data_IF_535261991488
#
_entry.id   IF_535261991488
#
_cell.length_a   1.000
_cell.length_b   1.000
_cell.length_c   1.000
_cell.angle_alpha   90.00
_cell.angle_beta   90.00
_cell.angle_gamma   90.00
#
_symmetry.space_group_name_H-M   'P 1'
#
loop_
_entity.id
_entity.type
_entity.pdbx_description
1 polymer ?
#
# COMPACT_ATOMS: atom_id res chain seq x y z
N UNK A 1 -21.03 -1.93 -5.42
CA UNK A 1 -22.45 -2.72 -4.55
C UNK A 1 -23.80 -2.07 -5.65
N UNK A 2 -23.78 -0.52 -6.15
CA UNK A 2 -25.38 -0.19 -6.96
C UNK A 2 -25.13 -0.36 -7.95
N UNK A 3 -24.18 -0.49 -8.48
CA UNK A 3 -23.83 -0.97 -10.16
C UNK A 3 -23.68 -2.27 -10.29
N UNK A 4 -23.52 -3.28 -9.41
CA UNK A 4 -23.97 -4.55 -9.65
C UNK A 4 -25.60 -5.07 -9.44
N UNK A 5 -25.95 -4.41 -8.89
CA UNK A 5 -27.69 -4.31 -8.74
C UNK A 5 -28.17 -3.99 -9.87
N UNK A 6 -28.19 -2.98 -10.28
CA UNK A 6 -28.66 -1.86 -11.22
C UNK A 6 -28.34 -3.22 -12.93
N UNK A 7 -27.08 -3.29 -12.93
CA UNK A 7 -26.81 -4.56 -14.25
C UNK A 7 -27.45 -5.60 -14.02
N UNK A 8 -27.97 -6.51 -12.82
CA UNK A 8 -28.46 -7.75 -12.18
C UNK A 8 -30.15 -7.25 -12.96
N UNK A 9 -30.30 -6.43 -12.22
CA UNK A 9 -31.80 -5.55 -12.73
C UNK A 9 -32.06 -5.36 -14.60
N UNK A 10 -31.23 -5.01 -14.50
CA UNK A 10 -31.71 -4.34 -16.18
C UNK A 10 -31.26 -6.00 -17.23
N UNK A 11 -30.22 -7.08 -16.85
CA UNK A 11 -29.91 -8.17 -17.05
C UNK A 11 -31.53 -8.56 -17.01
N UNK A 12 -31.85 -8.76 -15.74
CA UNK A 12 -33.60 -9.22 -15.73
C UNK A 12 -34.27 -9.20 -16.47
N UNK A 13 -34.49 -7.33 -16.48
CA UNK A 13 -35.55 -6.79 -17.36
C UNK A 13 -35.73 -7.03 -19.02
N UNK A 14 -34.35 -6.98 -19.03
CA UNK A 14 -33.87 -7.22 -21.16
C UNK A 14 -34.24 -8.69 -21.17
N UNK A 15 -33.74 -9.50 -20.39
CA UNK A 15 -34.02 -11.27 -20.76
C UNK A 15 -35.31 -11.54 -20.74
N UNK A 16 -36.27 -11.00 -19.59
CA UNK A 16 -38.03 -10.68 -19.34
C UNK A 16 -38.54 -10.17 -20.63
N UNK A 17 -37.96 -8.98 -21.09
CA UNK A 17 -38.30 -8.41 -22.54
C UNK A 17 -38.29 -9.28 -23.72
N UNK A 18 -37.29 -9.81 -24.06
CA UNK A 18 -36.79 -11.08 -25.15
C UNK A 18 -37.58 -12.33 -24.67
N UNK A 19 -37.67 -12.44 -23.61
CA UNK A 19 -39.13 -13.86 -23.10
C UNK A 19 -39.96 -13.53 -23.58
N UNK A 20 -40.75 -12.16 -23.50
CA UNK A 20 -41.99 -11.50 -23.85
C UNK A 20 -42.21 -11.79 -25.62
N UNK A 21 -41.12 -11.16 -26.13
CA UNK A 21 -41.29 -11.20 -27.68
C UNK A 21 -41.26 -12.50 -28.74
N UNK A 22 -40.40 -13.58 -27.80
CA UNK A 22 -39.98 -14.80 -28.37
C UNK A 22 -41.03 -15.59 -27.98
N UNK A 23 -41.92 -15.34 -27.10
CA UNK A 23 -43.23 -16.08 -26.58
C UNK A 23 -42.79 -17.58 -26.15
N UNK A 24 -41.48 -17.36 -25.24
CA UNK A 24 -40.74 -18.33 -24.02
C UNK A 24 -40.75 -18.05 -22.87
N UNK A 25 -41.87 -17.82 -21.69
CA UNK A 25 -41.44 -17.02 -20.65
C UNK A 25 -41.02 -18.34 -19.93
N UNK A 26 -39.56 -17.90 -19.50
CA UNK A 26 -38.68 -18.46 -18.65
C UNK A 26 -39.02 -18.32 -17.03
N UNK A 27 -38.95 -19.64 -16.69
CA UNK A 27 -39.56 -19.34 -15.04
C UNK A 27 -38.53 -19.12 -13.51
N UNK A 28 -38.52 -17.97 -13.26
CA UNK A 28 -37.25 -17.79 -12.45
C UNK A 28 -36.41 -16.72 -13.07
N UNK A 29 -36.55 -16.05 -13.85
CA UNK A 29 -35.80 -14.79 -14.75
C UNK A 29 -34.64 -14.35 -13.69
N UNK A 30 -35.21 -13.86 -12.39
CA UNK A 30 -34.04 -12.94 -12.22
C UNK A 30 -32.92 -13.93 -11.06
N UNK A 31 -33.49 -15.13 -10.77
CA UNK A 31 -32.36 -15.49 -9.64
C UNK A 31 -31.76 -16.42 -10.82
N UNK A 32 -32.14 -16.56 -12.02
CA UNK A 32 -30.76 -17.66 -12.95
C UNK A 32 -29.92 -16.50 -13.61
N UNK A 33 -30.46 -15.24 -13.72
CA UNK A 33 -29.78 -13.57 -14.16
C UNK A 33 -28.60 -13.57 -13.15
N UNK A 34 -29.04 -13.08 -12.09
CA UNK A 34 -28.31 -13.67 -10.84
C UNK A 34 -27.15 -14.19 -10.71
N UNK A 35 -27.83 -15.68 -11.01
CA UNK A 35 -26.69 -16.37 -10.96
C UNK A 35 -25.35 -16.48 -11.83
N UNK A 36 -25.95 -16.10 -13.38
CA UNK A 36 -25.05 -15.91 -14.38
C UNK A 36 -24.27 -14.77 -14.30
N UNK A 37 -24.67 -13.47 -14.09
CA UNK A 37 -24.13 -12.56 -13.97
C UNK A 37 -23.10 -12.62 -12.53
N UNK A 38 -23.05 -13.11 -11.54
CA UNK A 38 -22.43 -13.73 -10.61
C UNK A 38 -20.99 -14.55 -10.95
N UNK A 39 -21.78 -15.62 -11.62
CA UNK A 39 -20.38 -16.57 -12.37
C UNK A 39 -19.41 -16.18 -13.29
N UNK A 40 -20.48 -15.09 -14.60
CA UNK A 40 -19.40 -14.42 -15.46
C UNK A 40 -18.51 -13.44 -14.91
N UNK A 41 -18.71 -12.78 -13.32
CA UNK A 41 -18.06 -11.86 -12.65
C UNK A 41 -16.66 -12.99 -12.12
N UNK A 42 -16.68 -14.19 -11.72
CA UNK A 42 -16.23 -14.71 -10.92
C UNK A 42 -15.11 -15.59 -11.88
N UNK A 43 -15.58 -15.42 -13.33
CA UNK A 43 -14.59 -16.57 -14.15
C UNK A 43 -14.85 -17.35 -14.47
N UNK A 44 -16.09 -17.81 -13.50
CA UNK A 44 -16.77 -19.33 -13.78
C UNK A 44 -17.52 -19.58 -14.55
N UNK A 45 -17.67 -20.68 -15.72
CA UNK A 45 -18.66 -21.16 -16.31
C UNK A 45 -20.39 -21.58 -15.93
N UNK A 46 -21.05 -21.06 -17.09
CA UNK A 46 -22.25 -21.47 -17.05
C UNK A 46 -23.06 -22.59 -17.90
N UNK A 47 -23.38 -23.64 -17.57
CA UNK A 47 -23.98 -24.41 -18.34
C UNK A 47 -25.27 -23.56 -19.15
N UNK A 48 -25.63 -22.77 -18.49
CA UNK A 48 -27.14 -22.43 -19.20
C UNK A 48 -26.66 -20.99 -19.41
N UNK A 49 -26.42 -21.51 -21.10
CA UNK A 49 -26.14 -19.97 -21.98
C UNK A 49 -28.17 -19.55 -22.74
N UNK A 50 -28.37 -18.50 -23.24
CA UNK A 50 -29.48 -17.73 -23.46
C UNK A 50 -30.01 -18.39 -24.74
N UNK A 51 -30.89 -19.11 -25.40
CA UNK A 51 -31.05 -19.56 -26.58
C UNK A 51 -31.17 -18.38 -27.75
N UNK A 52 -31.69 -16.97 -27.50
CA UNK A 52 -31.70 -16.01 -27.96
C UNK A 52 -30.36 -15.33 -28.77
N UNK A 53 -30.72 -14.80 -29.99
CA UNK A 53 -29.20 -14.29 -30.35
C UNK A 53 -28.99 -13.09 -29.52
N UNK A 54 -29.86 -12.17 -29.39
CA UNK A 54 -29.90 -10.61 -28.88
C UNK A 54 -29.60 -10.89 -27.36
N UNK A 55 -29.84 -12.27 -26.69
CA UNK A 55 -29.28 -12.67 -25.56
C UNK A 55 -27.55 -13.17 -25.62
N UNK A 56 -27.30 -13.75 -26.36
CA UNK A 56 -25.78 -13.77 -26.46
C UNK A 56 -24.71 -12.51 -26.64
N UNK A 57 -25.87 -11.45 -27.58
CA UNK A 57 -24.33 -10.92 -28.13
C UNK A 57 -24.41 -9.52 -26.29
N UNK A 58 -25.85 -9.57 -25.50
CA UNK A 58 -25.81 -8.96 -24.16
C UNK A 58 -24.96 -9.76 -23.32
N UNK A 59 -25.03 -11.14 -23.62
CA UNK A 59 -24.55 -11.98 -22.32
C UNK A 59 -22.35 -11.49 -22.94
N UNK A 60 -21.53 -11.59 -23.81
CA UNK A 60 -20.96 -11.42 -24.66
C UNK A 60 -19.92 -9.79 -24.18
N UNK A 61 -20.78 -9.02 -24.34
CA UNK A 61 -20.81 -7.47 -24.02
C UNK A 61 -20.35 -7.71 -22.51
N UNK A 62 -21.37 -8.24 -21.51
CA UNK A 62 -21.33 -8.55 -20.16
C UNK A 62 -19.63 -8.65 -19.85
N UNK A 63 -19.26 -10.09 -20.46
CA UNK A 63 -17.99 -10.98 -20.37
C UNK A 63 -16.79 -9.84 -20.49
N UNK A 64 -17.26 -9.20 -21.87
CA UNK A 64 -15.81 -8.35 -22.20
C UNK A 64 -16.01 -7.54 -20.61
N UNK A 65 -17.02 -7.00 -20.28
CA UNK A 65 -16.85 -6.34 -19.15
C UNK A 65 -16.52 -6.29 -18.45
N UNK A 66 -16.92 -7.32 -17.67
CA UNK A 66 -15.84 -8.47 -16.44
C UNK A 66 -14.90 -8.46 -16.01
N UNK A 67 -14.10 -8.95 -17.53
CA UNK A 67 -12.86 -9.60 -17.51
C UNK A 67 -11.74 -7.60 -18.08
N UNK A 68 -12.71 -6.59 -18.30
CA UNK A 68 -12.00 -5.31 -17.91
C UNK A 68 -11.32 -4.65 -16.65
N UNK A 69 -12.56 -5.37 -16.01
CA UNK A 69 -12.84 -4.96 -14.85
C UNK A 69 -11.70 -6.06 -13.52
N UNK A 70 -11.43 -6.89 -13.85
CA UNK A 70 -10.83 -7.76 -12.95
C UNK A 70 -9.42 -7.41 -13.63
N UNK A 71 -9.06 -7.04 -14.84
CA UNK A 71 -7.52 -6.79 -15.20
C UNK A 71 -7.04 -5.36 -14.23
N UNK A 72 -8.21 -4.14 -14.37
CA UNK A 72 -8.05 -3.11 -13.80
C UNK A 72 -8.01 -3.36 -12.33
N UNK A 73 -8.65 -4.26 -11.80
CA UNK A 73 -8.21 -4.40 -10.64
C UNK A 73 -7.18 -5.52 -9.82
N UNK A 74 -6.67 -5.92 -10.75
CA UNK A 74 -5.34 -6.96 -10.72
C UNK A 74 -4.46 -5.87 -10.85
N UNK A 75 -4.03 -4.90 -11.66
CA UNK A 75 -3.30 -3.54 -11.97
C UNK A 75 -3.27 -2.66 -10.54
N UNK A 76 -4.40 -2.39 -10.15
CA UNK A 76 -4.25 -1.17 -9.03
C UNK A 76 -4.00 -2.03 -7.69
N UNK A 77 -4.17 -3.12 -7.40
CA UNK A 77 -3.28 -4.23 -6.40
C UNK A 77 -2.00 -4.75 -6.73
N UNK A 78 -1.34 -4.97 -8.14
CA UNK A 78 -0.07 -4.86 -8.20
C UNK A 78 0.60 -3.44 -7.77
N UNK A 79 0.28 -2.20 -8.20
CA UNK A 79 0.41 -0.85 -8.04
C UNK A 79 0.72 -0.78 -6.85
N UNK A 80 0.07 -1.33 -5.60
CA UNK A 80 0.03 -1.08 -4.29
C UNK A 80 1.28 -1.60 -3.48
N UNK A 81 0.81 -3.32 -4.10
CA UNK A 81 2.19 -4.33 -3.78
C UNK A 81 3.63 -3.96 -4.04
N UNK A 82 3.89 -3.09 -5.21
CA UNK A 82 5.05 -2.25 -5.68
C UNK A 82 5.82 -1.34 -4.91
N UNK A 83 4.97 -0.50 -4.53
CA UNK A 83 5.06 0.67 -3.79
C UNK A 83 5.78 0.34 -2.86
N UNK A 84 6.75 0.29 -1.79
CA UNK A 84 7.25 0.31 -1.04
C UNK A 84 6.82 1.64 -0.31
N UNK A 85 6.39 1.45 1.13
CA UNK A 85 5.40 2.52 1.61
C UNK A 85 6.48 2.91 2.99
N UNK A 86 7.30 3.98 2.62
CA UNK A 86 8.38 4.67 3.51
C UNK A 86 7.25 5.53 5.03
N UNK A 87 7.26 4.80 5.96
CA UNK A 87 6.96 5.75 7.25
C UNK A 87 8.05 6.86 7.82
N UNK A 88 7.68 7.67 7.42
CA UNK A 88 8.59 8.87 8.13
C UNK A 88 7.90 9.30 9.84
N UNK A 89 8.71 8.61 10.87
CA UNK A 89 8.14 8.78 11.98
C UNK A 89 8.17 10.00 12.23
N UNK A 90 9.11 11.14 11.88
CA UNK A 90 9.03 12.45 12.36
C UNK A 90 9.25 13.41 10.83
N UNK A 91 8.11 14.29 10.94
CA UNK A 91 8.56 15.22 9.80
C UNK A 91 8.47 16.62 10.44
N UNK A 92 8.30 17.19 11.53
CA UNK A 92 8.37 18.57 11.99
C UNK A 92 8.88 18.58 13.59
N UNK A 93 9.27 19.72 13.45
CA UNK A 93 10.10 19.84 14.77
C UNK A 93 8.98 19.68 15.98
N UNK A 94 7.81 19.91 16.12
CA UNK A 94 6.77 19.80 16.80
C UNK A 94 6.46 18.45 16.66
N UNK A 95 6.19 17.33 15.55
CA UNK A 95 6.29 16.09 16.07
C UNK A 95 7.14 15.42 16.78
N UNK A 96 8.32 16.06 16.80
CA UNK A 96 9.58 15.24 17.82
C UNK A 96 9.88 15.83 18.96
N UNK A 97 8.90 17.03 19.32
CA UNK A 97 9.07 17.12 20.53
C UNK A 97 7.70 16.32 21.36
N UNK A 98 6.73 16.22 20.52
CA UNK A 98 5.56 15.38 21.16
C UNK A 98 5.66 13.50 21.16
N UNK A 99 6.41 13.78 20.43
CA UNK A 99 7.04 12.07 20.02
C UNK A 99 8.03 11.51 21.70
N UNK A 100 7.44 10.19 22.13
CA UNK A 100 8.87 10.29 23.30
C UNK A 100 9.14 8.98 23.18
N UNK A 101 9.30 7.98 21.72
CA UNK A 101 9.76 7.07 21.06
C UNK A 101 11.13 6.61 21.04
N UNK A 102 11.41 7.89 20.54
CA UNK A 102 13.47 7.97 20.55
C UNK A 102 13.82 10.00 20.99
N UNK A 103 14.82 8.92 21.90
CA UNK A 103 15.84 10.12 22.19
C UNK A 103 16.76 10.97 21.06
N UNK A 104 16.37 12.63 21.73
CA UNK A 104 16.90 13.36 20.51
C UNK A 104 18.46 13.93 21.16
N UNK A 105 19.18 14.20 19.96
CA UNK A 105 20.33 15.00 20.77
C UNK A 105 20.54 15.91 19.60
N UNK A 106 21.79 16.96 19.82
CA UNK A 106 21.98 18.13 19.48
C UNK A 106 24.02 17.96 19.02
N UNK A 107 24.06 17.97 17.90
CA UNK A 107 25.61 18.63 17.99
C UNK A 107 26.11 19.66 18.77
N UNK A 108 27.20 19.25 19.49
CA UNK A 108 27.80 20.42 20.23
C UNK A 108 28.46 21.39 19.40
N UNK A 109 28.35 22.39 19.76
CA UNK A 109 29.00 24.24 19.12
C UNK A 109 28.54 24.23 17.78
N UNK A 110 27.98 23.71 17.13
CA UNK A 110 27.01 23.75 15.71
C UNK A 110 26.24 25.03 15.67
N UNK A 111 26.08 25.13 14.44
CA UNK A 111 25.08 26.81 14.42
C UNK A 111 23.48 25.91 14.99
N UNK A 112 23.34 25.44 14.76
CA UNK A 112 21.56 24.53 15.14
C UNK A 112 21.85 25.03 16.72
N UNK A 113 23.00 24.26 17.43
CA UNK A 113 23.09 24.39 19.03
C UNK A 113 22.62 25.92 19.11
N UNK A 114 23.21 27.02 18.69
CA UNK A 114 22.86 28.56 19.02
C UNK A 114 21.67 28.71 18.58
N UNK A 115 21.19 28.35 17.45
CA UNK A 115 20.05 28.44 16.88
C UNK A 115 18.61 28.19 18.05
N UNK A 116 18.56 26.69 18.26
CA UNK A 116 17.92 26.14 19.08
C UNK A 116 17.70 26.94 21.16
N UNK A 117 19.10 27.24 21.40
CA UNK A 117 19.64 27.77 22.71
C UNK A 117 19.05 29.38 22.57
N UNK A 118 19.03 29.81 21.43
CA UNK A 118 18.29 31.58 21.44
C UNK A 118 16.68 31.71 21.03
N UNK A 119 16.37 30.36 21.11
CA UNK A 119 14.72 30.20 20.65
C UNK A 119 14.40 30.56 22.07
N UNK A 120 13.29 31.83 21.91
CA UNK A 120 12.45 32.38 23.34
C UNK A 120 11.48 31.66 23.30
N UNK A 121 10.69 30.84 22.68
CA UNK A 121 10.18 29.54 23.41
C UNK A 121 8.85 28.97 22.43
N UNK A 122 8.14 27.99 22.38
CA UNK A 122 7.48 27.06 21.11
C UNK A 122 8.39 25.64 21.24
N UNK A 123 8.26 25.00 20.23
CA UNK A 123 8.59 23.94 19.76
C UNK A 123 9.87 23.33 19.65
N UNK A 124 10.95 24.74 18.92
CA UNK A 124 12.00 24.84 19.61
C UNK A 124 13.05 25.21 20.72
N UNK A 125 12.14 25.58 21.23
CA UNK A 125 12.71 25.93 22.58
C UNK A 125 13.07 24.84 23.94
N UNK A 126 11.44 23.78 23.34
CA UNK A 126 11.73 22.20 23.78
C UNK A 126 12.44 21.53 23.72
N UNK A 127 13.18 21.70 21.94
CA UNK A 127 13.78 20.97 21.88
C UNK A 127 14.90 20.90 22.46
N UNK A 128 15.73 22.07 22.78
CA UNK A 128 16.19 22.63 23.36
C UNK A 128 16.70 21.68 24.75
N UNK A 129 15.60 21.99 25.33
CA UNK A 129 15.30 21.53 26.98
C UNK A 129 15.00 20.55 27.67
N UNK A 130 14.53 19.72 26.52
CA UNK A 130 14.28 18.25 26.88
C UNK A 130 14.69 17.18 25.79
N UNK A 131 16.06 17.52 25.27
CA UNK A 131 17.10 17.20 24.91
C UNK A 131 17.46 16.28 25.61
N UNK A 132 17.69 14.76 24.95
CA UNK A 132 18.71 13.67 26.37
C UNK A 132 20.05 13.93 26.67
N UNK A 133 21.01 14.97 25.51
CA UNK A 133 22.16 15.44 25.48
C UNK A 133 22.89 15.98 24.49
N UNK A 134 23.72 16.22 24.21
CA UNK A 134 24.79 16.62 22.93
C UNK A 134 25.54 15.60 22.50
N UNK A 135 26.32 15.49 21.37
CA UNK A 135 27.35 14.83 20.72
C UNK A 135 28.57 15.66 19.89
N UNK A 136 29.59 14.79 19.70
CA UNK A 136 30.47 15.39 18.97
C UNK A 136 30.30 16.19 17.72
N UNK A 137 30.00 15.63 16.74
CA UNK A 137 30.14 15.45 15.15
C UNK A 137 29.36 14.63 14.98
N UNK A 138 27.98 14.89 14.26
CA UNK A 138 27.46 13.70 13.18
C UNK A 138 27.80 12.72 12.56
N UNK A 139 29.09 13.02 11.93
CA UNK A 139 30.17 12.44 10.98
C UNK A 139 30.15 10.86 11.98
N UNK A 140 31.26 11.57 13.18
CA UNK A 140 31.74 10.35 13.86
C UNK A 140 30.36 9.37 14.79
N UNK A 141 29.46 9.79 15.17
CA UNK A 141 27.93 9.07 16.05
C UNK A 141 27.08 8.65 14.34
N UNK A 142 27.76 8.80 13.31
CA UNK A 142 26.84 7.82 12.51
C UNK A 142 26.39 6.31 12.33
N UNK A 143 27.16 5.59 13.03
CA UNK A 143 26.54 4.47 13.44
C UNK A 143 25.72 4.38 14.42
N UNK A 144 25.58 5.04 15.63
CA UNK A 144 24.55 5.16 16.72
C UNK A 144 23.68 5.26 16.12
N UNK A 145 23.58 6.25 15.09
CA UNK A 145 22.58 7.27 14.47
C UNK A 145 21.38 6.29 13.46
N UNK A 146 22.54 5.55 12.95
CA UNK A 146 21.98 4.39 11.54
C UNK A 146 21.48 3.33 12.43
N UNK A 147 22.02 2.97 13.38
CA UNK A 147 21.24 1.94 14.39
C UNK A 147 20.08 2.51 15.26
N UNK A 148 19.71 4.05 14.76
CA UNK A 148 18.20 4.17 16.10
C UNK A 148 18.28 3.96 17.45
N UNK A 149 19.54 4.52 17.79
CA UNK A 149 19.77 4.45 19.25
C UNK A 149 19.05 6.13 19.61
N UNK A 150 19.54 7.04 19.01
CA UNK A 150 19.02 8.46 19.06
C UNK A 150 18.81 9.17 17.55
N UNK A 151 17.91 10.14 18.13
CA UNK A 151 17.23 11.40 16.98
C UNK A 151 18.89 12.01 16.89
N UNK A 152 19.56 12.57 15.34
CA UNK A 152 20.30 13.09 15.62
C UNK A 152 19.94 14.39 15.34
N UNK A 153 19.94 15.54 15.69
CA UNK A 153 19.93 16.94 15.40
C UNK A 153 21.15 17.85 14.54
N UNK A 154 21.49 17.73 13.12
CA UNK A 154 22.54 18.00 12.19
C UNK A 154 22.08 18.63 11.21
N UNK A 155 23.42 19.62 10.44
CA UNK A 155 23.01 20.57 9.40
C UNK A 155 22.73 19.31 8.22
N UNK A 156 22.02 19.65 7.26
CA UNK A 156 21.87 19.08 5.92
C UNK A 156 23.04 18.90 5.00
N UNK A 157 23.99 19.32 5.19
CA UNK A 157 25.67 19.23 4.36
C UNK A 157 25.87 17.75 5.41
N UNK A 158 26.22 18.40 6.34
CA UNK A 158 26.76 16.71 7.66
C UNK A 158 25.65 15.77 7.42
N UNK A 159 24.66 15.87 7.51
CA UNK A 159 23.74 14.48 7.36
C UNK A 159 23.83 13.51 5.87
N UNK A 160 23.71 14.76 5.08
CA UNK A 160 24.16 14.54 3.17
C UNK A 160 25.68 14.00 3.41
N UNK A 161 26.49 14.19 4.04
CA UNK A 161 28.05 13.58 4.08
C UNK A 161 27.80 12.27 4.85
N UNK A 162 27.20 12.34 6.07
CA UNK A 162 26.65 10.75 6.91
C UNK A 162 26.50 10.15 6.21
N UNK A 163 24.96 10.24 5.47
CA UNK A 163 24.54 9.41 4.27
C UNK A 163 25.32 8.52 3.15
N UNK A 164 26.33 9.29 2.63
CA UNK A 164 27.00 9.38 1.28
C UNK A 164 27.84 8.50 1.57
N UNK A 165 28.32 8.11 2.40
CA UNK A 165 29.57 7.29 3.07
C UNK A 165 29.56 6.24 2.99
N UNK A 166 28.69 5.42 2.80
CA UNK A 166 27.91 3.99 3.11
C UNK A 166 28.70 3.63 1.55
N UNK A 167 28.01 4.61 0.75
CA UNK A 167 28.97 4.11 -0.44
C UNK A 167 29.94 4.24 -0.91
N UNK A 168 31.18 3.10 -0.82
CA UNK A 168 32.36 2.64 -1.23
C UNK A 168 33.04 4.25 -1.85
N UNK A 169 33.31 4.57 -1.51
CA UNK A 169 34.43 5.99 -2.24
C UNK A 169 35.62 6.16 -1.46
N UNK A 170 36.58 5.10 -1.53
CA UNK A 170 37.91 4.97 -0.86
C UNK A 170 38.90 5.54 -1.70
N UNK A 171 38.34 5.74 -3.19
CA UNK A 171 39.41 5.61 -3.86
C UNK A 171 39.70 7.30 -4.65
N UNK A 172 37.77 8.44 -4.75
CA UNK A 172 38.01 9.50 -5.23
C UNK A 172 38.68 10.49 -4.27
N UNK A 173 39.18 10.39 -2.89
CA UNK A 173 39.44 11.53 -2.54
C UNK A 173 40.50 11.92 -2.58
N UNK A 174 41.53 10.78 -2.99
CA UNK A 174 43.14 11.07 -3.57
C UNK A 174 43.75 11.75 -5.00
N UNK A 175 42.03 12.27 -5.66
CA UNK A 175 42.43 12.62 -6.82
C UNK A 175 42.21 14.21 -7.29
N UNK A 176 41.70 14.89 -6.12
CA UNK A 176 41.42 16.07 -5.92
C UNK A 176 39.56 16.40 -6.63
N UNK A 177 39.47 15.45 -6.92
CA UNK A 177 38.02 15.58 -7.77
C UNK A 177 37.09 15.89 -6.73
N UNK A 178 36.97 15.69 -5.83
CA UNK A 178 36.07 15.92 -4.79
C UNK A 178 35.13 17.29 -4.93
N UNK A 179 35.86 18.72 -5.01
CA UNK A 179 35.58 19.82 -5.22
C UNK A 179 34.65 19.97 -6.55
N UNK A 180 35.20 19.30 -7.26
CA UNK A 180 34.52 19.28 -9.12
C UNK A 180 33.06 18.47 -8.74
N UNK A 181 33.34 17.42 -8.33
CA UNK A 181 31.99 16.89 -7.50
C UNK A 181 31.24 16.94 -7.21
N UNK A 182 31.37 18.29 -5.55
CA UNK A 182 30.64 18.97 -4.67
C UNK A 182 29.91 19.67 -5.74
N UNK A 183 29.99 20.44 -6.43
CA UNK A 183 29.50 21.66 -7.36
C UNK A 183 28.32 20.93 -8.28
N UNK A 184 29.00 20.05 -9.05
CA UNK A 184 28.12 19.20 -10.03
C UNK A 184 26.73 18.34 -9.48
N UNK A 185 26.81 17.57 -8.85
CA UNK A 185 26.47 16.40 -8.41
C UNK A 185 25.70 16.87 -7.25
N UNK A 186 25.57 17.57 -6.27
CA UNK A 186 24.39 17.45 -5.29
C UNK A 186 23.37 18.14 -5.67
N UNK A 187 23.49 18.83 -6.47
CA UNK A 187 21.75 19.75 -7.21
C UNK A 187 20.94 18.36 -7.97
N UNK A 188 21.49 17.62 -8.55
CA UNK A 188 21.03 16.75 -9.33
C UNK A 188 20.65 15.30 -8.84
N UNK A 189 21.22 14.74 -7.71
CA UNK A 189 21.14 12.98 -7.41
C UNK A 189 20.32 13.40 -6.41
N UNK A 190 19.07 13.16 -6.52
CA UNK A 190 17.54 13.28 -5.68
C UNK A 190 17.41 11.75 -5.39
N UNK A 191 18.24 11.04 -6.25
CA UNK A 191 18.60 8.90 -5.94
C UNK A 191 19.08 8.83 -5.08
N UNK A 192 19.06 8.68 -3.65
CA UNK A 192 19.53 8.20 -2.76
C UNK A 192 19.58 6.31 -3.60
N UNK A 193 20.75 5.45 -4.50
CA UNK A 193 20.30 4.32 -5.08
C UNK A 193 20.03 3.52 -3.97
N UNK A 194 19.83 3.78 -2.87
CA UNK A 194 18.88 2.54 -2.10
C UNK A 194 18.59 3.32 -0.52
N UNK A 195 17.30 3.96 -0.31
CA UNK A 195 17.12 4.13 1.26
C UNK A 195 17.72 3.07 1.81
N UNK A 196 17.42 2.97 3.03
CA UNK A 196 17.65 2.17 4.39
C UNK A 196 16.99 1.20 4.26
N UNK A 197 15.91 1.31 3.95
CA UNK A 197 14.78 0.48 3.95
C UNK A 197 14.63 -0.45 2.92
N UNK A 198 15.58 -0.20 2.07
CA UNK A 198 16.00 -1.30 0.64
C UNK A 198 16.93 -2.12 1.59
N UNK A 199 17.63 -1.79 2.65
CA UNK A 199 19.30 -3.07 3.06
C UNK A 199 18.54 -3.40 4.40
N UNK A 200 17.46 -3.74 5.05
CA UNK A 200 17.13 -4.30 6.11
C UNK A 200 16.73 -6.35 5.03
N UNK A 201 17.63 -6.91 5.16
CA UNK A 201 17.49 -8.13 4.52
C UNK A 201 17.59 -8.81 2.82
N UNK A 202 18.67 -8.80 2.62
CA UNK A 202 18.92 -9.47 0.96
C UNK A 202 17.70 -10.66 1.23
N UNK A 203 17.33 -10.39 -0.27
CA UNK A 203 16.27 -11.36 -0.69
C UNK A 203 15.03 -11.22 -0.32
N UNK A 204 14.26 -10.34 -1.01
CA UNK A 204 12.87 -10.73 -1.45
C UNK A 204 11.97 -9.32 -1.55
N UNK A 205 11.33 -9.14 -2.46
CA UNK A 205 10.02 -8.58 -2.98
C UNK A 205 9.45 -7.97 -1.80
N UNK A 206 9.22 -7.14 -1.16
CA UNK A 206 8.02 -7.03 0.16
C UNK A 206 7.26 -8.22 -0.17
N UNK A 207 8.02 -9.21 1.32
CA UNK A 207 7.21 -10.28 1.03
C UNK A 207 5.32 -10.35 1.36
N UNK A 208 4.64 -11.10 0.10
CA UNK A 208 3.05 -10.77 0.40
C UNK A 208 2.91 -11.99 1.86
N UNK A 209 2.45 -11.13 3.23
CA UNK A 209 2.61 -11.44 4.21
C UNK A 209 1.56 -12.24 4.44
N UNK A 210 0.96 -13.14 5.27
CA UNK A 210 -0.15 -13.60 5.65
C UNK A 210 -1.04 -12.49 6.14
N UNK A 211 -0.56 -11.76 6.47
CA UNK A 211 -1.64 -10.54 7.30
C UNK A 211 -2.40 -10.22 5.85
N UNK A 212 -2.03 -9.87 4.72
CA UNK A 212 -2.38 -9.52 3.41
C UNK A 212 -3.30 -10.36 2.91
N UNK A 213 -3.26 -11.65 3.41
CA UNK A 213 -5.06 -12.66 2.92
C UNK A 213 -5.85 -12.65 4.43
N UNK A 214 -5.34 -12.28 5.47
CA UNK A 214 -6.38 -12.65 6.29
C UNK A 214 -7.74 -12.50 6.16
N UNK A 215 -8.11 -11.28 5.46
CA UNK A 215 -9.26 -11.19 4.97
C UNK A 215 -10.11 -11.81 4.02
N UNK A 216 -9.73 -12.38 2.93
CA UNK A 216 -9.90 -13.74 2.13
C UNK A 216 -9.98 -14.69 3.19
N UNK A 217 -9.46 -15.47 4.08
CA UNK A 217 -9.44 -16.05 4.97
C UNK A 217 -10.62 -16.27 5.37
N UNK A 218 -10.72 -14.99 6.17
CA UNK A 218 -11.96 -15.12 6.98
C UNK A 218 -12.82 -15.15 6.23
N UNK A 219 -13.13 -14.82 5.55
CA UNK A 219 -14.59 -15.04 4.00
C UNK A 219 -14.52 -16.31 3.91
N UNK A 220 -13.84 -17.25 3.28
CA UNK A 220 -13.40 -18.23 3.13
C UNK A 220 -14.16 -19.55 3.98
N UNK A 221 -13.80 -19.08 5.24
CA UNK A 221 -14.23 -19.60 6.52
C UNK A 221 -15.18 -19.27 6.98
N UNK A 222 -15.86 -18.33 7.03
CA UNK A 222 -17.30 -17.89 7.06
C UNK A 222 -18.16 -18.79 6.31
N UNK A 223 -17.78 -18.78 4.83
CA UNK A 223 -19.12 -19.41 3.88
C UNK A 223 -18.72 -20.65 3.82
N UNK A 224 -17.97 -21.20 3.96
CA UNK A 224 -18.00 -22.79 4.84
C UNK A 224 -18.79 -23.18 5.88
N UNK A 225 -19.03 -22.02 6.96
CA UNK A 225 -19.21 -21.99 8.07
C UNK A 225 -21.33 -22.12 8.20
N UNK A 226 -21.48 -20.68 7.19
CA UNK A 226 -22.51 -20.59 6.63
C UNK A 226 -23.27 -21.87 5.89
N UNK A 227 -22.59 -22.30 5.23
CA UNK A 227 -23.39 -23.44 3.61
C UNK A 227 -22.91 -24.84 4.66
N UNK A 228 -22.35 -25.47 5.79
CA UNK A 228 -22.61 -26.88 6.60
C UNK A 228 -24.10 -26.22 7.18
N UNK A 229 -24.36 -24.90 7.69
CA UNK A 229 -25.26 -24.55 8.88
C UNK A 229 -26.63 -24.85 8.28
N UNK A 230 -26.96 -24.32 6.68
CA UNK A 230 -27.72 -24.49 5.74
C UNK A 230 -28.22 -25.95 5.30
N UNK A 231 -27.34 -27.09 5.53
CA UNK A 231 -27.11 -28.55 5.76
C UNK A 231 -27.99 -28.64 6.27
N UNK A 232 -27.42 -28.52 7.70
CA UNK A 232 -28.33 -28.85 8.94
C UNK A 232 -29.60 -28.39 9.09
N UNK A 233 -29.88 -26.99 8.79
CA UNK A 233 -31.28 -26.76 8.36
C UNK A 233 -32.04 -27.34 7.52
N UNK A 234 -31.90 -28.03 6.30
CA UNK A 234 -32.40 -28.10 4.95
C UNK A 234 -32.94 -29.65 5.34
N UNK A 235 -31.98 -30.67 6.17
CA UNK A 235 -32.05 -31.62 6.67
C UNK A 235 -33.33 -31.90 8.17
N UNK A 236 -33.15 -31.29 8.66
CA UNK A 236 -33.89 -31.30 9.71
C UNK A 236 -35.23 -31.10 9.74
N UNK A 237 -35.60 -30.26 8.31
CA UNK A 237 -36.90 -29.65 7.42
C UNK A 237 -37.83 -30.53 6.96
N UNK A 238 -36.74 -32.09 6.34
CA UNK A 238 -37.06 -32.79 6.01
C UNK A 238 -37.78 -34.63 6.22
N UNK A 239 -37.53 -34.47 7.82
CA UNK A 239 -38.33 -34.82 8.64
C UNK A 239 -39.48 -34.70 9.23
N UNK A 240 -39.96 -34.20 8.93
CA UNK A 240 -41.46 -33.66 9.39
C UNK A 240 -41.94 -33.27 8.13
#
# INVERSE_FOLDING_TARGET
MLSLVVVCLVFAFVVWKEGQLTGRPVRNVVSKAMIWVLKALTQESCEHLPKTNGGRVLVSTWLLASLVFMSSYSGILTAMITVPRVLVPIDSVEDLVNQRDMPWRIEAGSMMFQYFQAATGGAKKAVFDHRAGEFHDCWEDRQPIANGEFAAICDDITMMKAMSWDFRIHRVTEAGIFNKWLQLEIRNTSQCLQPPSALRSGITVSGLTLDAFIGCLLLLAGDHCAQAHLQLCTQNTAVL
#
